data_IF_680465118806
#
_entry.id   IF_680465118806
#
_cell.length_a   1.000
_cell.length_b   1.000
_cell.length_c   1.000
_cell.angle_alpha   90.00
_cell.angle_beta   90.00
_cell.angle_gamma   90.00
#
_symmetry.space_group_name_H-M   'P 1'
#
loop_
_entity.id
_entity.type
_entity.pdbx_description
1 polymer ?
#
# COMPACT_ATOMS: atom_id res chain seq x y z
N UNK A 1 -0.03 6.03 22.96
CA UNK A 1 -1.39 5.39 21.85
C UNK A 1 -1.31 5.99 20.97
N UNK A 2 -1.32 5.91 19.56
CA UNK A 2 -0.94 6.85 18.29
C UNK A 2 -2.01 7.70 18.06
N UNK A 3 -1.69 8.86 17.93
CA UNK A 3 -3.14 9.66 16.93
C UNK A 3 -3.15 10.04 15.60
N UNK A 4 -2.13 9.38 15.35
CA UNK A 4 -1.55 9.32 13.61
C UNK A 4 -2.37 8.11 12.74
N UNK A 5 -3.18 7.20 13.55
CA UNK A 5 -4.29 6.51 12.83
C UNK A 5 -5.44 7.15 12.58
N UNK A 6 -5.61 8.39 13.56
CA UNK A 6 -7.10 9.09 13.09
C UNK A 6 -7.47 9.81 11.63
N UNK A 7 -6.30 9.92 10.97
CA UNK A 7 -6.51 10.62 9.97
C UNK A 7 -6.26 9.74 8.53
N UNK A 8 -6.11 8.65 9.12
CA UNK A 8 -5.80 7.42 7.75
C UNK A 8 -7.40 6.67 7.64
N UNK A 9 -7.98 7.57 6.73
CA UNK A 9 -9.78 6.86 6.30
C UNK A 9 -9.48 5.54 5.23
N UNK A 10 -9.54 4.30 6.30
CA UNK A 10 -9.77 3.19 4.92
C UNK A 10 -10.79 3.42 3.68
N UNK A 11 -11.77 3.61 4.02
CA UNK A 11 -12.71 3.88 3.35
C UNK A 11 -12.27 4.94 1.95
N UNK A 12 -12.31 6.10 2.26
CA UNK A 12 -11.20 7.10 1.44
C UNK A 12 -9.91 6.15 0.69
N UNK A 13 -8.98 6.19 1.15
CA UNK A 13 -7.62 5.24 0.71
C UNK A 13 -8.31 4.54 -0.26
N UNK A 14 -8.90 3.61 0.02
CA UNK A 14 -9.74 2.84 -1.01
C UNK A 14 -10.31 3.23 -2.27
N UNK A 15 -10.98 4.24 -1.93
CA UNK A 15 -11.98 4.97 -2.95
C UNK A 15 -10.90 6.06 -3.76
N UNK A 16 -9.51 6.81 -2.88
CA UNK A 16 -8.55 6.89 -3.94
C UNK A 16 -7.98 6.30 -4.87
N UNK A 17 -7.30 5.06 -4.53
CA UNK A 17 -6.56 4.30 -4.72
C UNK A 17 -7.68 3.54 -5.73
N UNK A 18 -9.11 3.18 -6.25
CA UNK A 18 -9.42 2.66 -7.04
C UNK A 18 -9.73 3.68 -8.16
N UNK A 19 -9.75 5.06 -8.01
CA UNK A 19 -9.68 6.18 -8.55
C UNK A 19 -8.65 6.83 -9.31
N UNK A 20 -7.17 6.17 -8.89
CA UNK A 20 -6.29 6.17 -9.23
C UNK A 20 -5.53 5.12 -10.52
N UNK A 21 -5.92 3.80 -10.38
CA UNK A 21 -6.04 3.08 -11.10
C UNK A 21 -6.79 2.93 -12.60
N UNK A 22 -5.79 2.30 -13.43
CA UNK A 22 -6.55 1.85 -14.73
C UNK A 22 -7.96 1.10 -14.55
N UNK A 23 -9.26 1.37 -15.63
CA UNK A 23 -10.05 1.45 -15.82
C UNK A 23 -10.45 -0.15 -15.69
N UNK A 24 -9.64 -0.88 -16.24
CA UNK A 24 -9.25 -2.62 -16.19
C UNK A 24 -9.12 -3.14 -14.92
N UNK A 25 -8.58 -2.23 -14.09
CA UNK A 25 -7.72 -3.13 -12.96
C UNK A 25 -8.83 -2.80 -11.51
N UNK A 26 -8.94 -1.35 -11.41
CA UNK A 26 -10.42 -1.28 -11.00
C UNK A 26 -11.88 -1.72 -10.85
N UNK A 27 -11.93 -2.43 -11.60
CA UNK A 27 -13.23 -2.88 -12.15
C UNK A 27 -12.62 -4.84 -11.77
N UNK A 28 -11.79 -5.53 -11.78
CA UNK A 28 -11.17 -6.21 -10.62
C UNK A 28 -11.11 -6.23 -9.86
N UNK A 29 -11.23 -4.97 -8.88
CA UNK A 29 -10.81 -5.04 -7.92
C UNK A 29 -11.76 -4.34 -7.04
N UNK A 30 -12.32 -5.21 -6.24
CA UNK A 30 -12.95 -4.87 -5.06
C UNK A 30 -12.41 -4.59 -3.96
N UNK A 31 -13.84 -3.53 -2.75
CA UNK A 31 -13.05 -2.50 -1.27
C UNK A 31 -11.99 -3.89 -0.55
N UNK A 32 -12.36 -4.71 -0.36
CA UNK A 32 -12.18 -5.94 0.11
C UNK A 32 -10.92 -6.39 -0.39
N UNK A 33 -10.42 -6.49 -1.68
CA UNK A 33 -8.85 -6.50 -2.14
C UNK A 33 -8.34 -5.68 -2.21
N UNK A 34 -8.70 -4.52 -1.88
CA UNK A 34 -7.95 -3.10 -2.29
C UNK A 34 -7.33 -2.98 -0.87
N UNK A 35 -8.53 -2.90 0.63
CA UNK A 35 -8.04 -3.61 2.04
C UNK A 35 -6.99 -4.35 2.03
N UNK A 36 -7.25 -5.78 1.27
CA UNK A 36 -5.78 -6.19 1.52
C UNK A 36 -4.69 -6.30 0.90
N UNK A 37 -4.50 -5.51 -0.47
CA UNK A 37 -3.61 -4.88 -0.86
C UNK A 37 -2.82 -3.74 0.37
N UNK A 38 -3.42 -2.95 0.50
CA UNK A 38 -3.02 -2.17 1.84
C UNK A 38 -2.71 -2.30 3.34
N UNK A 39 -3.44 -3.75 3.18
CA UNK A 39 -2.55 -4.95 4.52
C UNK A 39 -1.33 -5.53 3.89
N UNK A 40 -0.97 -5.87 3.22
CA UNK A 40 -0.27 -6.73 2.90
C UNK A 40 1.59 -5.33 2.44
N UNK A 41 1.17 -3.99 2.33
CA UNK A 41 1.95 -2.77 1.88
C UNK A 41 2.23 -2.16 3.31
N UNK A 42 1.25 -2.32 4.36
CA UNK A 42 1.55 -2.53 5.40
C UNK A 42 2.33 -3.53 6.41
N UNK A 43 2.38 -5.05 6.46
CA UNK A 43 3.36 -5.82 6.52
C UNK A 43 4.71 -5.67 5.90
N UNK A 44 4.54 -5.54 4.95
CA UNK A 44 5.63 -5.05 4.00
C UNK A 44 6.70 -4.25 4.79
N UNK A 45 6.43 -3.06 5.36
CA UNK A 45 6.82 -1.98 6.53
C UNK A 45 6.77 -2.60 7.59
N UNK A 46 6.41 -2.99 8.32
CA UNK A 46 6.24 -3.66 9.52
C UNK A 46 7.25 -4.63 9.14
N UNK A 47 7.51 -5.76 8.53
CA UNK A 47 8.56 -6.70 8.26
C UNK A 47 9.57 -6.11 8.02
N UNK A 48 9.90 -4.97 7.19
CA UNK A 48 11.12 -4.64 6.92
C UNK A 48 11.77 -3.13 8.33
N UNK A 49 10.84 -3.12 9.32
CA UNK A 49 11.21 -2.06 10.09
C UNK A 49 11.01 -0.84 9.83
N UNK A 50 10.21 -0.67 8.88
CA UNK A 50 10.12 1.39 8.40
C UNK A 50 9.03 1.72 9.08
N UNK A 51 8.38 1.31 9.96
CA UNK A 51 7.34 1.77 10.77
C UNK A 51 7.72 1.78 12.05
N UNK A 52 8.78 1.24 12.67
CA UNK A 52 9.39 0.96 13.77
C UNK A 52 10.00 2.35 14.63
N UNK A 53 9.30 2.49 15.59
CA UNK A 53 9.39 4.15 16.22
C UNK A 53 11.50 4.56 16.37
N UNK A 54 11.66 3.16 16.99
CA UNK A 54 13.30 3.79 16.96
C UNK A 54 14.21 4.15 15.79
N UNK A 55 13.68 4.76 14.69
CA UNK A 55 14.11 5.94 13.99
C UNK A 55 14.26 7.14 14.71
N UNK A 56 15.27 7.25 15.68
CA UNK A 56 15.10 8.25 16.74
C UNK A 56 16.11 9.67 16.09
N UNK A 57 14.81 10.71 16.05
CA UNK A 57 15.41 11.74 15.63
C UNK A 57 16.24 12.05 14.05
N UNK A 58 15.55 13.33 13.22
CA UNK A 58 15.93 14.20 12.45
C UNK A 58 16.17 13.40 11.27
N UNK A 59 16.49 12.10 10.92
CA UNK A 59 16.52 11.75 9.71
C UNK A 59 14.97 11.48 8.75
N UNK A 60 15.55 12.84 8.03
CA UNK A 60 14.59 12.74 6.10
C UNK A 60 15.22 11.05 5.67
N UNK A 61 14.75 10.14 6.63
CA UNK A 61 15.09 8.70 5.85
C UNK A 61 14.50 8.71 4.26
N UNK A 62 14.87 9.03 3.39
CA UNK A 62 14.87 8.64 1.95
C UNK A 62 14.59 6.78 2.52
N UNK A 63 13.71 6.02 2.74
CA UNK A 63 13.60 4.56 3.23
C UNK A 63 13.56 4.34 1.84
N UNK A 64 14.55 3.70 1.12
CA UNK A 64 14.85 3.59 -0.15
C UNK A 64 13.95 1.65 0.01
N UNK A 65 12.65 2.19 -0.41
CA UNK A 65 11.15 1.28 -0.83
C UNK A 65 11.50 0.69 -1.59
N UNK A 66 12.25 -0.68 -1.83
CA UNK A 66 12.15 -1.25 -3.10
C UNK A 66 11.27 -2.02 -3.66
N UNK A 67 10.23 -0.77 -4.25
CA UNK A 67 8.91 -1.08 -4.83
C UNK A 67 8.86 -2.67 -5.55
N UNK A 68 9.78 -2.61 -6.64
CA UNK A 68 9.99 -4.00 -7.05
C UNK A 68 10.12 -5.01 -6.66
N UNK A 69 10.30 -5.47 -5.46
CA UNK A 69 10.38 -6.47 -4.38
C UNK A 69 8.95 -6.12 -3.31
N UNK A 70 8.75 -5.26 -3.13
CA UNK A 70 7.41 -5.32 -2.60
C UNK A 70 6.46 -5.58 -3.87
N UNK A 71 6.07 -5.32 -4.70
CA UNK A 71 5.16 -5.71 -5.61
C UNK A 71 5.36 -7.53 -6.06
N UNK A 72 6.55 -7.47 -5.89
CA UNK A 72 6.44 -9.32 -5.91
C UNK A 72 6.22 -9.57 -4.81
N UNK A 73 6.08 -9.22 -3.66
CA UNK A 73 5.96 -9.83 -2.26
C UNK A 73 4.16 -10.09 -2.47
N UNK A 74 3.35 -8.79 -2.80
CA UNK A 74 1.98 -9.05 -2.51
C UNK A 74 1.65 -9.67 -3.93
N UNK A 75 2.47 -10.03 -4.68
CA UNK A 75 2.26 -10.33 -6.19
C UNK A 75 1.77 -12.06 -5.59
N UNK A 76 2.97 -12.53 -4.62
CA UNK A 76 3.09 -13.60 -4.14
C UNK A 76 2.01 -14.10 -3.42
N UNK A 77 1.98 -13.37 -2.54
CA UNK A 77 0.54 -13.32 -1.67
C UNK A 77 -0.59 -13.63 -2.42
N UNK A 78 -0.85 -12.45 -2.84
CA UNK A 78 -2.54 -12.28 -3.80
C UNK A 78 -2.30 -13.92 -4.44
N UNK A 79 -1.46 -14.49 -5.29
CA UNK A 79 -1.53 -15.94 -5.66
C UNK A 79 -1.54 -17.26 -5.28
N UNK A 80 -0.70 -16.42 -3.63
CA UNK A 80 -1.31 -17.81 -2.60
C UNK A 80 -2.48 -17.99 -1.89
N UNK A 81 -3.06 -16.63 -1.92
CA UNK A 81 -4.34 -16.78 -1.02
C UNK A 81 -5.36 -16.18 -2.01
N UNK A 82 -5.06 -16.38 -2.97
CA UNK A 82 -6.15 -16.91 -4.45
C UNK A 82 -7.03 -15.61 -4.50
N UNK A 83 -6.56 -14.47 -3.76
CA UNK A 83 -7.22 -12.93 -4.31
C UNK A 83 -7.64 -12.97 -5.57
N UNK A 84 -6.34 -12.96 -6.85
CA UNK A 84 -6.30 -12.96 -8.16
C UNK A 84 -5.38 -12.60 -9.03
N UNK A 85 -5.10 -12.93 -9.54
CA UNK A 85 -3.52 -13.02 -10.85
C UNK A 85 -3.64 -11.85 -11.07
N UNK A 86 -2.92 -10.96 -10.56
CA UNK A 86 -2.10 -9.60 -10.84
C UNK A 86 -0.29 -9.88 -11.43
N UNK A 87 -0.50 -8.46 -12.62
CA UNK A 87 1.03 -8.67 -12.45
C UNK A 87 1.49 -7.62 -11.81
N UNK A 88 2.59 -7.53 -12.15
CA UNK A 88 3.72 -6.58 -11.18
C UNK A 88 3.15 -5.13 -11.53
N UNK A 89 3.04 -4.75 -12.69
CA UNK A 89 3.14 -3.41 -13.17
C UNK A 89 1.46 -3.01 -12.38
N UNK A 90 0.23 -3.94 -12.11
CA UNK A 90 -0.75 -4.05 -11.82
C UNK A 90 -0.92 -3.71 -10.48
N UNK A 91 -0.14 -4.28 -10.20
CA UNK A 91 0.45 -3.66 -8.09
C UNK A 91 0.47 -2.51 -7.52
N UNK A 92 1.89 -2.25 -8.89
CA UNK A 92 2.74 -1.08 -8.54
C UNK A 92 1.79 0.25 -8.78
N UNK A 93 1.01 0.13 -9.99
CA UNK A 93 -0.29 1.09 -9.91
C UNK A 93 -1.38 0.84 -8.26
N UNK A 94 -1.23 0.06 -7.46
CA UNK A 94 -2.13 -0.13 -6.40
C UNK A 94 -1.02 0.72 -5.46
N UNK A 95 0.29 0.26 -5.05
CA UNK A 95 1.08 0.75 -4.17
C UNK A 95 1.26 2.10 -4.33
N UNK A 96 1.49 2.81 -5.53
CA UNK A 96 1.74 4.41 -6.03
C UNK A 96 0.89 5.06 -5.41
N UNK A 97 -0.74 4.61 -5.80
CA UNK A 97 -1.76 4.89 -5.43
C UNK A 97 -2.25 4.94 -4.00
N UNK A 98 -1.50 4.52 -3.25
CA UNK A 98 -1.86 3.90 -2.02
C UNK A 98 -0.66 5.18 -1.34
N UNK A 99 0.52 5.30 -1.78
CA UNK A 99 1.59 6.33 -1.63
C UNK A 99 1.14 7.62 -1.55
N UNK A 100 0.57 8.06 -2.49
CA UNK A 100 -0.06 9.26 -3.34
C UNK A 100 -1.19 9.91 -2.13
N UNK A 101 -2.17 8.16 -1.42
CA UNK A 101 -3.03 9.01 -1.00
C UNK A 101 -2.16 9.26 0.56
N UNK A 102 -1.11 8.51 1.39
CA UNK A 102 -0.59 8.78 2.27
C UNK A 102 0.08 10.25 2.25
N UNK A 103 0.48 10.72 1.09
CA UNK A 103 1.64 11.74 1.13
C UNK A 103 0.38 12.98 1.19
N UNK A 104 -0.52 12.81 0.22
CA UNK A 104 -1.82 13.82 0.70
C UNK A 104 -2.68 13.94 2.08
N UNK A 105 -2.29 13.04 3.01
CA UNK A 105 -3.18 13.10 4.06
C UNK A 105 -1.65 13.89 5.36
N UNK A 106 -0.39 13.65 4.71
CA UNK A 106 0.79 14.49 5.38
C UNK A 106 0.79 16.25 5.11
N UNK A 107 -0.12 16.34 3.73
CA UNK A 107 0.02 17.56 3.40
C UNK A 107 -0.87 18.57 4.01
#
# INVERSE_FOLDING_TARGET
>A
MNEDFSKYDDQAAVAFIRSNLSKGLSAKLDTDKLTYFIDLIYDYYESRGYLDEDTDGDTDVDIDIDVEEMCEYIQKNAKRDEIGHFSIEEIEEIVNAEMDYCDSLQR
#
